data_IF_478477654917
#
_entry.id   IF_478477654917
#
_cell.length_a   1.000
_cell.length_b   1.000
_cell.length_c   1.000
_cell.angle_alpha   90.00
_cell.angle_beta   90.00
_cell.angle_gamma   90.00
#
_symmetry.space_group_name_H-M   'P 1'
#
loop_
_entity.id
_entity.type
_entity.pdbx_description
1 polymer ?
#
# COMPACT_ATOMS: atom_id res chain seq x y z
N UNK A 1 -12.28 15.10 -9.56
CA UNK A 1 -13.72 14.16 -9.97
C UNK A 1 -13.20 13.25 -11.06
N UNK A 2 -13.42 14.00 -12.68
CA UNK A 2 -13.07 13.55 -14.11
C UNK A 2 -11.62 12.90 -13.91
N UNK A 3 -10.53 13.07 -13.32
CA UNK A 3 -9.11 12.50 -13.47
C UNK A 3 -9.29 11.69 -12.08
N UNK A 4 -9.37 11.85 -10.75
CA UNK A 4 -9.71 10.89 -10.37
C UNK A 4 -10.41 9.61 -10.78
N UNK A 5 -11.54 9.50 -11.12
CA UNK A 5 -12.15 8.53 -11.43
C UNK A 5 -11.38 7.52 -12.78
N UNK A 6 -10.49 8.80 -13.97
CA UNK A 6 -9.73 7.74 -15.04
C UNK A 6 -8.42 6.90 -14.25
N UNK A 7 -7.90 7.76 -13.19
CA UNK A 7 -6.85 7.06 -12.58
C UNK A 7 -7.83 6.09 -11.43
N UNK A 8 -8.72 5.63 -10.94
CA UNK A 8 -9.43 4.64 -10.73
C UNK A 8 -9.46 3.63 -11.64
N UNK A 9 -10.03 3.98 -12.31
CA UNK A 9 -9.95 2.98 -14.34
C UNK A 9 -8.80 2.45 -14.27
N UNK A 10 -7.51 3.07 -14.22
CA UNK A 10 -6.21 2.63 -14.83
C UNK A 10 -6.00 1.84 -13.69
N UNK A 11 -5.75 2.70 -12.72
CA UNK A 11 -4.64 1.96 -11.61
C UNK A 11 -5.41 1.03 -10.67
N UNK A 12 -6.41 1.01 -10.28
CA UNK A 12 -7.47 0.47 -9.38
C UNK A 12 -7.57 1.19 -7.77
N UNK A 13 -6.80 2.32 -7.85
CA UNK A 13 -6.59 2.66 -6.49
C UNK A 13 -7.44 3.69 -6.64
N UNK A 14 -8.55 3.88 -4.88
CA UNK A 14 -9.06 5.33 -4.95
C UNK A 14 -9.20 5.37 -3.50
N UNK A 15 -9.88 6.83 -3.07
CA UNK A 15 -10.32 6.96 -1.84
C UNK A 15 -10.43 5.92 -1.18
N UNK A 16 -9.42 5.82 -0.04
CA UNK A 16 -10.01 4.45 1.17
C UNK A 16 -10.96 4.96 1.96
N UNK A 17 -12.16 4.09 1.90
CA UNK A 17 -13.16 3.78 2.54
C UNK A 17 -14.28 4.49 1.73
N UNK A 18 -13.95 4.76 0.79
CA UNK A 18 -15.44 5.21 -0.26
C UNK A 18 -15.50 4.46 -1.69
N UNK A 19 -16.46 4.75 -1.67
CA UNK A 19 -17.11 3.99 -2.90
C UNK A 19 -18.01 5.73 -4.28
N UNK A 20 -18.05 5.12 -5.18
CA UNK A 20 -18.86 5.85 -6.22
C UNK A 20 -19.14 4.61 -6.69
N UNK A 21 -20.58 4.59 -6.45
CA UNK A 21 -21.46 4.29 -7.78
C UNK A 21 -22.23 4.88 -9.06
N UNK A 22 -22.67 4.10 -10.22
CA UNK A 22 -23.42 4.87 -11.18
C UNK A 22 -24.82 4.69 -10.70
N UNK A 23 -25.51 5.39 -11.61
CA UNK A 23 -27.10 5.57 -11.66
C UNK A 23 -27.88 3.48 -11.94
N UNK A 24 -26.95 2.61 -11.99
CA UNK A 24 -27.38 1.50 -12.01
C UNK A 24 -26.64 0.50 -10.41
N UNK A 25 -25.71 1.48 -9.67
CA UNK A 25 -25.89 0.82 -8.58
C UNK A 25 -24.29 0.01 -9.04
N UNK A 26 -23.96 0.43 -10.03
CA UNK A 26 -22.66 -1.00 -10.39
C UNK A 26 -21.53 0.59 -9.74
N UNK A 27 -20.17 -0.75 -8.99
CA UNK A 27 -19.21 0.11 -8.55
C UNK A 27 -18.49 0.84 -9.61
N UNK A 28 -18.10 2.51 -10.02
CA UNK A 28 -17.31 2.66 -11.09
C UNK A 28 -15.96 3.05 -10.07
N UNK A 29 -15.64 3.29 -9.13
CA UNK A 29 -14.13 3.37 -8.11
C UNK A 29 -14.69 2.97 -6.60
N UNK A 30 -13.98 1.93 -6.43
CA UNK A 30 -13.83 1.43 -4.99
C UNK A 30 -12.65 1.00 -3.96
N UNK A 31 -12.99 2.05 -3.07
CA UNK A 31 -11.71 2.52 -1.88
C UNK A 31 -11.89 1.40 -0.90
N UNK A 32 -12.78 0.22 -0.66
CA UNK A 32 -13.19 -0.20 0.34
C UNK A 32 -12.12 -1.53 0.45
N UNK A 33 -11.24 -1.82 -0.54
CA UNK A 33 -10.52 -2.76 -0.41
C UNK A 33 -9.34 -3.03 0.93
N UNK A 34 -9.20 -1.90 1.24
CA UNK A 34 -8.29 -2.03 2.52
C UNK A 34 -9.34 -2.01 3.69
N UNK A 35 -9.66 -3.39 3.94
CA UNK A 35 -10.11 -3.36 5.10
C UNK A 35 -10.09 -2.85 6.56
N UNK A 36 -10.92 -2.76 7.00
CA UNK A 36 -11.07 -1.96 8.47
C UNK A 36 -10.51 -2.70 9.60
N UNK A 37 -9.77 -2.99 10.70
CA UNK A 37 -9.40 -3.64 11.63
C UNK A 37 -10.88 -3.74 12.50
N UNK A 38 -11.27 -5.56 12.57
CA UNK A 38 -12.44 -5.71 12.76
C UNK A 38 -12.69 -5.35 14.35
N UNK A 39 -11.17 -5.21 15.17
CA UNK A 39 -11.06 -5.40 16.82
C UNK A 39 -10.13 -4.32 17.36
N UNK A 40 -10.82 -3.79 18.51
CA UNK A 40 -9.69 -3.02 19.14
C UNK A 40 -8.32 -3.37 19.53
N UNK A 41 -7.51 -4.17 18.64
CA UNK A 41 -6.24 -3.36 18.74
C UNK A 41 -5.97 -2.43 18.66
N UNK A 42 -5.23 -1.46 19.20
CA UNK A 42 -4.43 -0.30 19.02
C UNK A 42 -3.45 -0.65 17.89
N UNK A 43 -2.66 -0.98 17.91
CA UNK A 43 -1.29 -1.76 16.59
C UNK A 43 -2.39 -2.25 15.61
N UNK A 44 -3.44 -2.97 15.12
CA UNK A 44 -3.99 -2.93 14.20
C UNK A 44 -4.56 -1.63 13.38
N UNK A 45 -5.24 -0.59 14.05
CA UNK A 45 -5.84 0.36 14.30
C UNK A 45 -4.66 1.28 13.84
N UNK A 46 -3.79 1.05 14.25
CA UNK A 46 -2.38 2.22 13.81
C UNK A 46 -2.12 1.72 12.25
N UNK A 47 -1.84 0.16 12.31
CA UNK A 47 -1.12 -0.19 10.93
C UNK A 47 -2.11 0.28 9.66
N UNK A 48 -3.86 -0.01 9.72
CA UNK A 48 -4.73 -0.04 8.94
C UNK A 48 -4.93 1.79 8.93
N UNK A 49 -4.81 2.50 9.60
CA UNK A 49 -5.04 4.37 9.32
C UNK A 49 -3.84 4.52 8.38
N UNK A 50 -2.78 3.94 8.81
CA UNK A 50 -1.13 4.39 7.84
C UNK A 50 -1.63 3.62 6.70
N UNK A 51 -2.12 2.40 6.34
CA UNK A 51 -2.47 2.18 4.85
C UNK A 51 -3.25 2.69 4.17
N UNK A 52 -4.24 3.12 4.86
CA UNK A 52 -5.20 4.09 4.08
C UNK A 52 -4.82 5.68 3.73
N UNK A 53 -3.50 6.18 4.56
CA UNK A 53 -2.98 7.29 4.27
C UNK A 53 -2.15 7.00 3.27
N UNK A 54 -1.77 5.85 3.28
CA UNK A 54 -0.62 5.54 2.23
C UNK A 54 -1.26 5.31 0.85
N UNK A 55 -2.73 4.98 0.82
CA UNK A 55 -3.02 4.57 -0.28
C UNK A 55 -3.71 5.71 -0.65
N UNK A 56 -4.18 6.85 0.26
CA UNK A 56 -4.56 8.15 -0.43
C UNK A 56 -3.35 9.20 -1.05
N UNK A 57 -2.41 8.82 -0.32
CA UNK A 57 -0.87 9.43 -0.70
C UNK A 57 -0.83 9.07 -2.21
N UNK A 58 -0.31 7.66 -2.85
CA UNK A 58 -0.48 6.90 -3.34
C UNK A 58 -1.26 7.73 -4.91
N UNK A 59 -2.54 7.45 -4.61
CA UNK A 59 -3.69 7.87 -5.51
C UNK A 59 -3.76 9.57 -5.53
N UNK A 60 -3.50 10.30 -4.52
CA UNK A 60 -3.41 11.76 -5.00
C UNK A 60 -2.00 11.62 -5.91
N UNK A 61 -0.68 11.25 -5.49
CA UNK A 61 0.45 11.46 -6.95
C UNK A 61 -0.19 11.40 -8.11
N UNK A 62 -1.10 9.83 -8.06
CA UNK A 62 -1.32 9.24 -9.41
C UNK A 62 -2.35 10.56 -10.37
N UNK A 63 -3.04 11.03 -9.94
CA UNK A 63 -4.17 11.69 -9.84
C UNK A 63 -3.31 13.51 -10.13
N UNK A 64 -2.20 13.71 -9.29
CA UNK A 64 -1.35 15.20 -9.63
C UNK A 64 -0.63 14.89 -10.97
N UNK A 65 -0.30 13.66 -11.01
CA UNK A 65 0.66 13.41 -12.69
C UNK A 65 0.08 13.44 -13.53
N UNK A 66 -1.31 12.55 -13.59
CA UNK A 66 -2.55 12.42 -14.68
C UNK A 66 -2.77 13.84 -14.90
N UNK A 67 -3.23 14.59 -14.23
CA UNK A 67 -3.41 15.93 -14.48
C UNK A 67 -2.89 17.15 -15.20
N UNK A 68 -1.26 16.52 -14.51
CA UNK A 68 0.06 17.68 -15.19
C UNK A 68 0.21 17.25 -16.72
N UNK A 69 -0.02 15.84 -17.21
CA UNK A 69 0.05 15.64 -18.75
C UNK A 69 -1.08 15.85 -19.15
N UNK A 70 -2.50 15.90 -18.85
CA UNK A 70 -3.72 15.85 -19.66
C UNK A 70 -3.46 17.66 -19.93
N UNK A 71 -3.37 18.43 -18.90
CA UNK A 71 -2.52 19.86 -19.19
C UNK A 71 -1.89 19.93 -20.02
N UNK A 72 -0.56 18.93 -20.04
CA UNK A 72 0.57 19.59 -21.18
C UNK A 72 -0.17 18.85 -22.90
N UNK A 73 -0.69 18.29 -22.69
CA UNK A 73 -1.30 17.33 -24.25
C UNK A 73 -2.09 18.72 -24.62
N UNK A 74 -3.36 19.07 -23.41
CA UNK A 74 -4.38 20.38 -23.75
C UNK A 74 -3.49 21.25 -24.53
N UNK A 75 -2.36 21.89 -23.63
CA UNK A 75 -1.89 22.83 -24.02
C UNK A 75 -0.93 22.69 -25.80
N UNK A 76 -0.92 21.62 -25.54
CA UNK A 76 0.08 21.08 -27.26
C UNK A 76 -1.38 21.15 -28.28
N UNK A 77 -2.27 20.50 -28.14
CA UNK A 77 -3.47 20.37 -29.05
C UNK A 77 -4.05 22.06 -29.32
N UNK A 78 -4.28 22.68 -27.68
CA UNK A 78 -4.33 24.25 -28.16
C UNK A 78 -3.57 25.37 -28.84
N UNK A 79 -2.16 24.71 -28.85
CA UNK A 79 -1.00 25.04 -30.10
C UNK A 79 -1.00 25.37 -30.76
N UNK A 80 -1.08 23.63 -31.69
CA UNK A 80 -1.26 23.75 -33.12
C UNK A 80 -2.45 24.00 -33.53
N UNK A 81 -3.54 24.20 -32.38
CA UNK A 81 -5.02 24.72 -33.15
C UNK A 81 -4.56 26.53 -33.54
N UNK A 82 -3.67 26.86 -32.95
CA UNK A 82 -3.14 29.13 -33.75
C UNK A 82 -2.77 28.82 -34.53
N UNK A 83 -2.97 30.23 -35.62
CA UNK A 83 -1.72 30.10 -36.89
C UNK A 83 -0.56 30.80 -36.38
N UNK A 84 0.82 30.48 -37.01
CA UNK A 84 1.64 31.16 -37.02
C UNK A 84 2.73 30.98 -35.60
N UNK A 85 2.66 30.37 -35.13
CA UNK A 85 3.02 29.19 -33.99
C UNK A 85 4.93 29.11 -33.89
N UNK A 86 5.25 29.68 -32.67
CA UNK A 86 6.87 29.28 -32.43
C UNK A 86 7.02 27.87 -32.76
N UNK A 87 7.84 27.41 -33.09
CA UNK A 87 8.35 25.82 -33.24
C UNK A 87 9.28 25.70 -31.89
N UNK A 88 9.81 26.76 -31.22
CA UNK A 88 10.53 26.34 -29.83
C UNK A 88 9.45 25.71 -28.69
N UNK A 89 7.84 26.41 -28.75
CA UNK A 89 7.28 25.86 -27.73
C UNK A 89 6.62 24.71 -27.92
N UNK A 90 6.39 24.27 -29.48
CA UNK A 90 6.02 23.20 -29.91
C UNK A 90 6.94 21.70 -29.44
N UNK A 91 8.51 22.15 -29.88
CA UNK A 91 9.17 21.59 -29.54
C UNK A 91 9.43 21.26 -27.81
N UNK A 92 9.49 22.15 -26.83
CA UNK A 92 9.42 21.54 -25.38
C UNK A 92 8.20 21.15 -25.22
N UNK A 93 6.87 21.28 -25.34
CA UNK A 93 6.06 20.18 -25.54
C UNK A 93 6.32 18.78 -25.55
N UNK A 94 6.38 18.64 -26.83
CA UNK A 94 6.79 17.11 -27.70
C UNK A 94 8.09 16.40 -26.83
N UNK A 95 8.96 17.46 -26.20
CA UNK A 95 9.82 16.82 -24.89
C UNK A 95 9.16 16.37 -24.10
N UNK A 96 8.12 17.00 -23.15
CA UNK A 96 7.73 17.44 -21.89
C UNK A 96 6.69 16.04 -22.04
N UNK A 97 5.82 16.36 -22.45
CA UNK A 97 4.56 14.96 -22.72
C UNK A 97 4.94 13.64 -22.86
N UNK A 98 6.13 12.94 -23.32
CA UNK A 98 6.35 11.78 -23.31
C UNK A 98 7.14 11.46 -21.81
N UNK A 99 7.92 12.55 -20.96
CA UNK A 99 8.11 12.61 -19.78
C UNK A 99 7.60 12.20 -18.73
N UNK A 100 6.21 12.80 -18.65
CA UNK A 100 5.05 12.73 -17.99
C UNK A 100 4.47 11.59 -18.26
N UNK A 101 4.24 11.12 -19.57
CA UNK A 101 3.69 9.53 -19.35
C UNK A 101 4.60 8.83 -18.97
N UNK A 102 5.74 8.70 -19.45
CA UNK A 102 6.93 7.78 -18.59
C UNK A 102 6.82 8.19 -16.70
N UNK A 103 6.34 9.38 -16.18
CA UNK A 103 6.48 9.34 -14.74
C UNK A 103 5.00 8.87 -14.62
N UNK A 104 3.82 8.80 -15.09
CA UNK A 104 2.74 8.34 -15.01
C UNK A 104 2.74 7.00 -14.91
N UNK A 105 3.44 6.22 -16.06
CA UNK A 105 3.65 4.60 -16.02
C UNK A 105 4.41 4.17 -15.61
N UNK A 106 5.56 4.65 -15.02
CA UNK A 106 6.97 3.98 -14.36
C UNK A 106 7.22 4.36 -13.10
N UNK A 107 7.50 5.83 -13.14
CA UNK A 107 8.13 6.47 -11.65
C UNK A 107 7.30 6.41 -10.63
N UNK A 108 5.89 6.70 -10.71
CA UNK A 108 4.62 7.10 -9.85
C UNK A 108 4.26 5.47 -9.35
N UNK A 109 3.96 4.68 -10.63
CA UNK A 109 3.78 3.05 -9.65
C UNK A 109 5.08 2.82 -9.25
N UNK A 110 6.23 2.76 -9.71
CA UNK A 110 7.34 1.98 -9.05
C UNK A 110 7.25 2.48 -7.42
N UNK A 111 7.05 3.88 -7.23
CA UNK A 111 7.51 5.03 -6.10
C UNK A 111 6.25 4.53 -5.10
N UNK A 112 5.01 4.37 -5.33
CA UNK A 112 3.97 3.31 -4.80
C UNK A 112 4.27 1.99 -4.24
N UNK A 113 4.83 1.49 -4.80
CA UNK A 113 5.30 -0.09 -4.65
C UNK A 113 6.21 0.24 -3.67
N UNK A 114 7.53 0.94 -3.95
CA UNK A 114 8.15 1.41 -3.12
C UNK A 114 8.12 1.35 -1.66
N UNK A 115 7.32 2.47 -1.25
CA UNK A 115 6.47 2.86 -0.24
C UNK A 115 5.77 2.11 0.52
N UNK A 116 5.10 1.17 -0.46
CA UNK A 116 4.11 0.08 0.13
C UNK A 116 4.84 -1.33 0.40
N UNK A 117 6.40 -1.49 -0.01
CA UNK A 117 7.08 -2.55 0.74
C UNK A 117 7.40 -2.27 2.16
N UNK A 118 8.44 -0.60 1.68
CA UNK A 118 8.42 0.02 2.93
C UNK A 118 7.88 -0.41 4.82
N UNK A 119 6.00 0.23 4.26
CA UNK A 119 5.19 0.25 4.84
C UNK A 119 5.00 -1.38 5.32
N UNK A 120 4.84 -2.57 4.52
CA UNK A 120 4.81 -3.85 5.38
C UNK A 120 5.63 -3.92 5.99
N UNK A 121 7.50 -3.58 5.46
CA UNK A 121 8.33 -4.31 6.74
C UNK A 121 7.83 -3.25 8.08
N UNK A 122 8.20 -2.08 8.09
CA UNK A 122 7.47 -1.50 9.26
C UNK A 122 6.06 -1.98 9.99
N UNK A 123 4.87 -2.53 9.56
CA UNK A 123 3.77 -2.85 10.08
C UNK A 123 3.98 -4.10 10.87
N UNK A 124 5.09 -5.07 9.84
CA UNK A 124 5.36 -6.19 10.25
C UNK A 124 6.43 -5.87 11.41
N UNK A 125 7.16 -4.77 11.75
CA UNK A 125 7.87 -4.91 12.61
C UNK A 125 7.07 -4.16 14.07
N UNK A 126 6.38 -3.40 13.94
CA UNK A 126 5.36 -3.10 15.02
C UNK A 126 4.52 -4.11 15.06
N UNK A 127 3.57 -4.70 14.54
CA UNK A 127 3.02 -6.35 14.79
C UNK A 127 3.72 -7.03 15.74
N UNK A 128 5.39 -7.33 15.22
CA UNK A 128 6.24 -8.42 15.84
C UNK A 128 7.07 -7.90 17.60
N UNK A 129 6.57 -6.41 17.42
CA UNK A 129 7.39 -5.55 18.78
C UNK A 129 6.06 -5.38 19.83
N UNK A 130 4.89 -5.03 18.97
CA UNK A 130 3.98 -5.28 19.70
C UNK A 130 3.60 -6.84 20.89
N UNK A 131 3.82 -7.89 20.28
CA UNK A 131 3.28 -9.01 20.20
C UNK A 131 4.53 -9.67 20.97
N UNK A 132 5.47 -9.62 21.01
CA UNK A 132 6.95 -9.90 21.78
C UNK A 132 7.65 -9.09 22.56
N UNK A 133 7.11 -7.98 22.50
CA UNK A 133 7.93 -6.67 23.54
C UNK A 133 9.69 -6.18 22.56
N UNK A 134 9.59 -7.29 21.46
CA UNK A 134 10.86 -6.61 20.52
C UNK A 134 10.73 -6.87 19.34
N UNK A 135 11.75 -5.96 18.19
CA UNK A 135 11.90 -6.35 16.91
C UNK A 135 13.03 -6.93 16.68
N UNK A 136 12.63 -8.38 16.29
CA UNK A 136 13.58 -9.84 16.27
C UNK A 136 14.36 -9.15 15.09
N UNK A 137 16.04 -9.37 15.21
CA UNK A 137 17.09 -9.41 14.35
C UNK A 137 17.23 -10.22 13.82
N UNK A 138 17.11 -10.09 12.11
CA UNK A 138 17.51 -10.82 11.17
C UNK A 138 19.26 -10.68 11.32
N UNK A 139 19.84 -12.00 10.97
CA UNK A 139 21.07 -12.32 11.00
C UNK A 139 21.58 -11.63 9.79
N UNK A 140 23.08 -11.60 9.94
CA UNK A 140 24.03 -11.08 8.64
C UNK A 140 23.43 -11.38 7.23
N UNK A 141 22.97 -12.71 7.12
CA UNK A 141 23.09 -13.46 5.83
C UNK A 141 22.02 -14.33 5.88
N UNK A 142 20.93 -14.26 5.64
CA UNK A 142 19.48 -14.40 5.51
C UNK A 142 19.38 -14.74 3.95
N UNK A 143 19.49 -15.44 3.11
CA UNK A 143 18.79 -15.30 1.41
C UNK A 143 17.48 -15.01 1.72
N UNK A 144 16.68 -14.97 2.58
CA UNK A 144 15.59 -14.26 2.35
C UNK A 144 15.35 -12.66 2.84
N UNK A 145 13.91 -12.73 2.44
CA UNK A 145 13.86 -10.77 2.69
C UNK A 145 13.30 -10.51 3.91
N UNK A 146 13.37 -9.44 4.21
CA UNK A 146 13.00 -8.54 5.47
C UNK A 146 10.93 -9.01 5.81
N UNK A 147 10.36 -9.14 4.48
CA UNK A 147 8.95 -9.36 4.68
C UNK A 147 9.37 -10.84 5.27
N UNK A 148 9.92 -11.77 4.73
CA UNK A 148 9.84 -13.03 4.86
C UNK A 148 10.22 -13.61 6.36
N UNK A 149 11.46 -13.04 6.63
CA UNK A 149 12.31 -12.87 7.58
C UNK A 149 10.88 -12.67 8.73
N UNK A 150 10.38 -11.97 9.37
CA UNK A 150 8.89 -11.26 9.95
C UNK A 150 8.34 -12.22 9.92
N UNK A 151 7.58 -12.66 8.68
CA UNK A 151 6.42 -13.60 8.76
C UNK A 151 6.85 -14.82 9.53
N UNK A 152 7.94 -15.52 8.77
CA UNK A 152 8.61 -16.48 9.92
C UNK A 152 8.95 -16.55 11.06
N UNK A 153 9.08 -15.17 11.15
CA UNK A 153 9.45 -15.38 13.17
C UNK A 153 8.21 -15.52 13.78
N UNK A 154 7.02 -14.53 13.09
CA UNK A 154 5.65 -14.51 13.81
C UNK A 154 5.44 -16.12 14.21
N UNK A 155 5.58 -17.00 12.55
CA UNK A 155 5.03 -17.90 12.74
C UNK A 155 5.59 -19.14 13.37
N UNK A 156 6.89 -18.99 14.01
CA UNK A 156 8.21 -19.96 14.71
C UNK A 156 7.70 -19.60 16.08
N UNK A 157 7.65 -17.95 16.54
CA UNK A 157 7.26 -17.54 17.88
C UNK A 157 5.37 -17.81 18.17
N UNK A 158 4.68 -18.84 17.65
CA UNK A 158 3.42 -19.33 17.88
C UNK A 158 2.32 -19.02 17.37
N UNK A 159 2.24 -17.86 16.34
CA UNK A 159 1.14 -17.18 15.66
C UNK A 159 0.29 -18.36 14.87
N UNK A 160 -0.77 -18.94 14.47
CA UNK A 160 -0.99 -19.58 13.87
C UNK A 160 -1.58 -19.15 12.86
N UNK A 161 -1.29 -18.64 11.96
CA UNK A 161 -1.92 -17.95 10.42
C UNK A 161 -1.41 -18.76 9.75
N UNK A 162 -2.48 -18.92 8.51
CA UNK A 162 -2.12 -19.45 6.61
C UNK A 162 -2.55 -18.17 6.04
N UNK A 163 -1.50 -17.59 5.32
CA UNK A 163 -1.73 -17.18 4.29
C UNK A 163 -2.27 -17.44 2.98
N UNK A 164 -3.00 -17.19 2.00
CA UNK A 164 -3.08 -17.73 0.43
C UNK A 164 -1.90 -17.28 -0.41
N UNK A 165 -1.46 -18.50 -0.81
CA UNK A 165 -0.33 -18.48 -1.53
C UNK A 165 -0.45 -17.43 -2.39
N UNK A 166 -1.27 -17.30 -3.08
CA UNK A 166 -1.69 -15.85 -3.90
C UNK A 166 -1.22 -15.01 -3.82
N UNK A 167 -1.44 -14.15 -2.35
CA UNK A 167 -1.18 -13.33 -1.50
C UNK A 167 0.32 -13.22 -1.50
N UNK A 168 0.82 -14.09 -1.10
CA UNK A 168 2.54 -14.18 -0.87
C UNK A 168 3.31 -14.11 -2.38
N UNK A 169 2.42 -14.86 -3.38
CA UNK A 169 2.92 -14.64 -4.74
C UNK A 169 2.98 -12.89 -5.44
N UNK A 170 2.00 -11.93 -5.06
CA UNK A 170 2.14 -11.08 -5.45
C UNK A 170 2.81 -10.02 -4.75
N UNK A 171 3.38 -10.23 -3.73
CA UNK A 171 4.12 -9.59 -2.45
C UNK A 171 5.75 -9.23 -3.01
N UNK A 172 5.93 -11.00 -3.33
CA UNK A 172 7.47 -11.26 -3.87
C UNK A 172 7.58 -10.48 -5.70
N UNK A 173 5.88 -10.57 -6.09
CA UNK A 173 5.85 -9.85 -7.46
C UNK A 173 6.24 -8.26 -7.43
N UNK A 174 5.45 -7.66 -6.14
CA UNK A 174 5.96 -6.15 -6.16
C UNK A 174 7.37 -6.46 -5.73
N UNK A 175 7.98 -6.98 -4.54
CA UNK A 175 9.35 -6.74 -3.59
C UNK A 175 9.88 -6.78 -5.05
N UNK A 176 9.99 -8.03 -6.50
CA UNK A 176 10.82 -7.87 -7.48
C UNK A 176 11.17 -6.64 -8.07
N UNK A 177 9.74 -5.32 -8.51
CA UNK A 177 10.09 -4.11 -8.78
C UNK A 177 10.64 -2.67 -8.17
N UNK A 178 10.56 -3.37 -6.65
CA UNK A 178 11.23 -2.80 -5.78
C UNK A 178 12.49 -3.14 -5.89
N UNK A 179 13.10 -4.14 -5.64
CA UNK A 179 14.61 -4.40 -6.00
C UNK A 179 15.23 -3.81 -7.62
N UNK A 180 14.25 -4.11 -8.66
CA UNK A 180 14.81 -3.33 -9.85
C UNK A 180 15.11 -2.05 -9.98
N UNK A 181 13.96 -1.42 -9.68
CA UNK A 181 13.88 0.15 -8.92
C UNK A 181 15.51 0.61 -8.33
N UNK A 182 15.46 -0.19 -7.25
CA UNK A 182 16.59 0.34 -6.13
C UNK A 182 17.75 0.43 -6.82
N UNK A 183 18.24 -0.79 -8.17
CA UNK A 183 19.39 -0.97 -8.45
C UNK A 183 19.21 -0.37 -10.16
N UNK A 184 18.22 0.42 -10.33
CA UNK A 184 18.45 0.98 -11.30
C UNK A 184 18.04 0.83 -12.58
N UNK A 185 17.52 -0.89 -12.59
CA UNK A 185 17.33 -1.59 -13.84
C UNK A 185 15.17 -1.19 -14.12
N UNK A 186 15.76 0.09 -14.99
CA UNK A 186 14.48 0.64 -15.72
C UNK A 186 13.78 -0.27 -16.78
N UNK A 187 14.33 -0.97 -17.38
CA UNK A 187 13.56 -1.76 -18.62
C UNK A 187 13.03 -3.00 -17.52
N UNK A 188 13.78 -3.50 -16.83
CA UNK A 188 12.82 -4.57 -15.65
C UNK A 188 11.43 -3.91 -14.64
N UNK A 189 12.00 -2.84 -14.23
CA UNK A 189 10.87 -2.22 -14.04
C UNK A 189 9.88 -2.21 -14.64
N UNK A 190 10.04 -1.55 -15.72
CA UNK A 190 8.42 -1.18 -16.84
C UNK A 190 7.98 -2.73 -17.17
N UNK A 191 8.52 -4.18 -17.51
CA UNK A 191 8.02 -5.13 -17.81
C UNK A 191 7.48 -5.88 -16.56
N UNK A 192 7.73 -5.38 -15.31
CA UNK A 192 7.22 -5.87 -14.30
C UNK A 192 5.93 -5.65 -13.62
N UNK A 193 6.08 -4.15 -13.79
CA UNK A 193 4.75 -3.08 -14.06
C UNK A 193 3.52 -3.28 -15.12
N UNK A 194 3.88 -3.98 -16.00
CA UNK A 194 2.80 -4.15 -16.90
C UNK A 194 1.61 -5.20 -16.64
N UNK A 195 2.55 -6.12 -15.38
CA UNK A 195 2.35 -7.90 -15.06
C UNK A 195 1.41 -7.34 -13.63
N UNK A 196 1.50 -6.19 -13.14
CA UNK A 196 0.83 -6.02 -11.79
C UNK A 196 -0.06 -5.12 -11.62
N UNK A 197 -0.92 -4.97 -10.68
CA UNK A 197 -1.94 -4.04 -10.39
C UNK A 197 -1.22 -3.35 -8.71
N UNK A 198 -2.07 -2.07 -8.64
CA UNK A 198 -1.54 -1.45 -7.57
C UNK A 198 -2.52 -1.73 -6.64
N UNK A 199 -3.96 -2.04 -7.22
CA UNK A 199 -4.85 -2.27 -6.18
C UNK A 199 -4.46 -3.77 -5.62
N UNK A 200 -4.27 -4.86 -6.25
CA UNK A 200 -3.66 -6.18 -6.05
C UNK A 200 -2.35 -6.03 -5.35
N UNK A 201 -1.74 -5.24 -4.86
CA UNK A 201 -0.89 -5.05 -3.98
C UNK A 201 -1.04 -4.08 -2.72
N UNK A 202 -1.91 -3.46 -2.86
CA UNK A 202 -2.61 -2.71 -1.51
C UNK A 202 -3.64 -3.83 -0.90
N UNK A 203 -3.88 -4.14 -1.77
CA UNK A 203 -5.26 -5.83 -1.19
C UNK A 203 -4.01 -6.83 -0.40
N UNK A 204 -3.23 -7.52 -1.66
CA UNK A 204 -2.78 -7.88 -0.78
C UNK A 204 -1.86 -7.69 0.86
N UNK A 205 -1.41 -6.76 0.74
CA UNK A 205 -0.96 -6.15 1.84
C UNK A 205 -1.88 -5.85 3.20
N UNK A 206 -3.06 -5.19 2.82
CA UNK A 206 -4.28 -5.24 3.81
C UNK A 206 -4.48 -7.10 4.25
N UNK A 207 -4.40 -7.73 3.37
CA UNK A 207 -5.15 -9.49 3.31
C UNK A 207 -3.91 -10.13 4.43
N UNK A 208 -2.53 -9.60 4.24
CA UNK A 208 -2.03 -9.66 5.76
C UNK A 208 -1.89 -9.53 6.56
N UNK A 209 -2.18 -8.27 6.54
CA UNK A 209 -2.45 -7.53 8.10
C UNK A 209 -3.62 -7.84 8.96
N UNK A 210 -4.82 -8.07 7.95
CA UNK A 210 -6.07 -8.78 8.10
C UNK A 210 -6.05 -10.33 9.24
N UNK A 211 -4.99 -11.08 8.18
CA UNK A 211 -4.38 -12.48 8.82
C UNK A 211 -3.83 -12.30 9.46
N UNK A 212 -2.96 -11.58 10.35
CA UNK A 212 -2.37 -11.40 11.27
C UNK A 212 -3.23 -11.15 12.57
N UNK A 213 -3.88 -9.94 12.09
CA UNK A 213 -4.85 -9.48 13.11
C UNK A 213 -6.09 -10.67 13.59
N UNK A 214 -6.49 -11.44 12.65
CA UNK A 214 -7.35 -12.58 12.90
C UNK A 214 -6.84 -13.91 13.52
N UNK A 215 -5.33 -14.09 13.35
CA UNK A 215 -4.70 -15.05 13.99
C UNK A 215 -4.03 -15.04 15.28
N UNK A 216 -3.73 -13.35 15.55
CA UNK A 216 -3.65 -12.75 16.92
C UNK A 216 -4.66 -12.96 17.95
N UNK A 217 -5.55 -13.16 17.52
CA UNK A 217 -7.04 -13.37 18.61
C UNK A 217 -7.05 -15.16 19.19
N UNK A 218 -6.32 -15.81 18.07
CA UNK A 218 -6.34 -17.36 18.37
C UNK A 218 -4.99 -17.39 18.91
N UNK A 219 -3.97 -16.49 19.17
CA UNK A 219 -3.08 -16.80 19.63
C UNK A 219 -2.80 -16.34 21.12
N UNK A 220 -1.25 -15.65 21.41
CA UNK A 220 -0.64 -15.27 22.59
C UNK A 220 -1.56 -13.90 23.20
N UNK A 221 -2.26 -13.29 21.99
CA UNK A 221 -2.96 -12.53 22.79
C UNK A 221 -4.08 -12.39 23.82
N UNK A 222 -4.50 -13.35 23.14
CA UNK A 222 -6.10 -14.13 24.31
C UNK A 222 -5.84 -13.74 25.74
N UNK A 223 -4.80 -13.83 26.31
CA UNK A 223 -4.50 -13.73 27.95
C UNK A 223 -4.16 -12.40 28.15
N UNK A 224 -3.54 -11.82 27.33
CA UNK A 224 -3.13 -10.36 28.14
C UNK A 224 -4.81 -9.35 27.77
N UNK A 225 -5.87 -9.42 27.48
CA UNK A 225 -6.74 -8.85 27.67
C UNK A 225 -7.85 -9.18 28.94
N UNK A 226 -7.95 -10.43 28.82
CA UNK A 226 -8.47 -10.88 30.57
C UNK A 226 -8.15 -10.16 31.45
N UNK A 227 -6.62 -9.96 31.37
CA UNK A 227 -5.77 -9.56 32.89
C UNK A 227 -5.92 -8.01 33.48
N UNK A 228 -6.29 -7.41 32.66
CA UNK A 228 -6.44 -5.86 32.30
C UNK A 228 -8.09 -6.14 32.74
N UNK A 229 -8.98 -6.57 33.38
CA UNK A 229 -10.08 -6.69 33.52
C UNK A 229 -10.48 -7.38 35.73
N UNK A 230 -9.36 -7.89 35.74
CA UNK A 230 -9.19 -8.93 36.62
C UNK A 230 -8.34 -8.12 37.40
N UNK A 231 -8.12 -6.91 37.91
CA UNK A 231 -7.27 -6.44 38.94
C UNK A 231 -7.78 -4.92 39.48
N UNK A 232 -9.20 -4.62 39.62
CA UNK A 232 -9.62 -3.45 40.11
C UNK A 232 -10.93 -3.97 41.26
N UNK A 233 -11.08 -5.13 42.04
CA UNK A 233 -11.93 -5.25 42.89
C UNK A 233 -11.32 -5.71 44.50
N UNK A 234 -9.66 -5.80 44.30
CA UNK A 234 -9.86 -6.63 45.62
C UNK A 234 -8.15 -6.15 46.33
N UNK A 235 -8.13 -4.68 47.04
CA UNK A 235 -7.48 -3.83 48.09
C UNK A 235 -8.50 -2.72 48.64
N UNK A 236 -9.73 -2.87 49.33
CA UNK A 236 -9.71 -1.85 49.91
C UNK A 236 -10.58 -2.30 51.47
N UNK A 237 -10.04 -3.47 51.94
CA UNK A 237 -10.73 -3.09 53.78
C UNK A 237 -8.88 -3.76 54.36
N UNK A 238 -8.39 -2.86 55.46
CA UNK A 238 -7.95 -3.13 56.78
C UNK A 238 -7.33 -2.44 56.96
N UNK A 239 -7.45 -1.41 57.35
CA UNK A 239 -6.74 -0.74 58.52
C UNK A 239 -6.77 1.04 58.91
N UNK A 240 -7.84 1.23 60.12
CA UNK A 240 -7.95 2.05 60.86
C UNK A 240 -9.08 1.16 61.74
#
# INVERSE_FOLDING_TARGET
MKDELDVAKRYGLFWASSLVEGEDRVPIADGTYIQQPERFSETFWDVFDKLHQLNDYCFLQLVAVEKQRVELFNQRESYLARPNQGAEEIDWLDDQTPRWEDNLAVVTQATSIVLLCSFMEWGLKRVAKDLYGVIPRKPARPAMSDIQFFLEHLKQSGLPFRMDPAVLDAIDSFRNVRNAFAHGEWASVEDQLAKISLLTCFESVAQVFACLESASWDGPWRNTTLDTEGHHSDLQKCEL
#
